data_IF_722638035417
#
_entry.id   IF_722638035417
#
_cell.length_a   1.000
_cell.length_b   1.000
_cell.length_c   1.000
_cell.angle_alpha   90.00
_cell.angle_beta   90.00
_cell.angle_gamma   90.00
#
_symmetry.space_group_name_H-M   'P 1'
#
loop_
_entity.id
_entity.type
_entity.pdbx_description
1 polymer ?
#
# COMPACT_ATOMS: atom_id res chain seq x y z
N UNK A 1 -20.93 -8.25 15.64
CA UNK A 1 -19.54 -8.34 14.58
C UNK A 1 -18.87 -7.41 13.97
N UNK A 2 -18.80 -5.98 13.77
CA UNK A 2 -18.36 -5.14 13.38
C UNK A 2 -17.30 -5.15 14.18
N UNK A 3 -16.97 -5.13 15.51
CA UNK A 3 -16.16 -4.75 16.11
C UNK A 3 -14.15 -6.05 15.48
N UNK A 4 -14.94 -6.96 15.13
CA UNK A 4 -13.80 -7.60 14.66
C UNK A 4 -13.65 -7.32 12.92
N UNK A 5 -14.32 -6.98 12.03
CA UNK A 5 -13.92 -6.25 11.20
C UNK A 5 -13.35 -5.01 11.32
N UNK A 6 -13.37 -4.19 11.95
CA UNK A 6 -12.79 -2.51 12.59
C UNK A 6 -10.83 -2.96 13.20
N UNK A 7 -10.94 -4.36 13.65
CA UNK A 7 -9.35 -4.57 13.47
C UNK A 7 -9.10 -4.85 12.65
N UNK A 8 -9.81 -5.91 11.70
CA UNK A 8 -8.98 -5.95 10.54
C UNK A 8 -8.28 -5.03 9.53
N UNK A 9 -9.30 -3.82 9.60
CA UNK A 9 -8.93 -2.70 8.61
C UNK A 9 -8.12 -1.69 9.18
N UNK A 10 -8.12 -1.61 10.37
CA UNK A 10 -6.88 -0.79 11.16
C UNK A 10 -5.80 -1.90 11.20
N UNK A 11 -5.56 -2.83 11.26
CA UNK A 11 -4.23 -4.29 10.99
C UNK A 11 -3.95 -3.65 9.47
N UNK A 12 -4.78 -4.08 8.12
CA UNK A 12 -4.41 -3.53 6.92
C UNK A 12 -4.10 -2.20 6.43
N UNK A 13 -4.67 -1.41 7.02
CA UNK A 13 -4.15 0.41 7.22
C UNK A 13 -2.87 0.34 7.23
N UNK A 14 -1.99 -0.73 8.79
CA UNK A 14 -1.15 -0.56 9.45
C UNK A 14 0.03 -1.14 8.39
N UNK A 15 -0.33 -2.47 7.84
CA UNK A 15 -0.17 -2.91 6.78
C UNK A 15 0.51 -2.34 5.58
N UNK A 16 -0.11 -1.63 5.42
CA UNK A 16 -0.12 -0.64 3.80
C UNK A 16 1.01 0.24 3.96
N UNK A 17 0.84 0.52 5.66
CA UNK A 17 1.65 1.81 5.98
C UNK A 17 3.03 1.23 6.25
N UNK A 18 3.38 -0.13 6.77
CA UNK A 18 4.59 -0.54 6.74
C UNK A 18 5.14 -0.97 5.22
N UNK A 19 4.43 -1.16 4.43
CA UNK A 19 4.79 -1.37 2.39
C UNK A 19 5.06 -0.31 2.47
N UNK A 20 4.45 1.10 2.52
CA UNK A 20 4.93 2.46 2.24
C UNK A 20 6.64 2.92 2.93
N UNK A 21 6.91 1.90 3.84
CA UNK A 21 8.17 2.47 4.81
C UNK A 21 9.14 1.93 3.97
N UNK A 22 8.79 0.16 3.79
CA UNK A 22 9.56 -0.50 3.10
C UNK A 22 10.52 -0.10 1.80
N UNK A 23 9.31 0.65 0.95
CA UNK A 23 9.54 1.28 -0.08
C UNK A 23 9.99 2.74 0.02
N UNK A 24 10.02 3.30 1.00
CA UNK A 24 10.79 4.50 1.28
C UNK A 24 12.12 4.25 1.42
N UNK A 25 12.40 2.97 2.37
CA UNK A 25 13.90 2.68 2.14
C UNK A 25 14.59 2.22 1.38
N UNK A 26 13.53 1.17 0.25
CA UNK A 26 14.25 0.65 -0.82
C UNK A 26 14.46 2.11 -1.94
N UNK A 27 14.23 3.10 -2.09
CA UNK A 27 14.07 4.27 -2.50
C UNK A 27 15.65 4.79 -1.91
N UNK A 28 15.28 5.14 -1.02
CA UNK A 28 16.46 5.51 -0.19
C UNK A 28 18.00 4.71 -0.51
N UNK A 29 18.07 3.94 -0.78
CA UNK A 29 19.16 2.84 -1.03
C UNK A 29 19.73 2.79 -2.33
N UNK A 30 18.77 2.95 -3.24
CA UNK A 30 18.80 3.58 -4.95
C UNK A 30 19.20 4.78 -4.55
N UNK A 31 18.62 5.69 -3.95
CA UNK A 31 19.09 7.21 -4.44
C UNK A 31 20.93 7.14 -3.42
N UNK A 32 21.36 6.46 -2.66
CA UNK A 32 22.77 6.02 -1.75
C UNK A 32 23.68 5.78 -2.92
N UNK A 33 22.84 4.42 -3.60
CA UNK A 33 23.73 3.73 -4.85
C UNK A 33 24.06 4.73 -6.14
N UNK A 34 23.48 5.48 -6.25
CA UNK A 34 23.21 6.58 -7.42
C UNK A 34 24.46 7.63 -7.28
N UNK A 35 24.96 7.87 -5.54
CA UNK A 35 25.98 8.98 -5.47
C UNK A 35 27.02 8.55 -5.84
N UNK A 36 27.31 6.74 -5.20
CA UNK A 36 28.39 6.25 -5.22
C UNK A 36 29.26 6.13 -6.48
N UNK A 37 28.12 6.26 -7.67
CA UNK A 37 28.50 5.79 -9.17
C UNK A 37 29.36 7.04 -9.24
N UNK A 38 28.98 8.02 -9.21
CA UNK A 38 29.59 9.53 -9.78
C UNK A 38 31.12 9.47 -9.47
N UNK A 39 32.37 8.86 -8.43
CA UNK A 39 32.96 8.89 -8.10
C UNK A 39 34.10 7.77 -8.44
N UNK A 40 33.49 6.79 -8.32
CA UNK A 40 34.99 5.36 -8.13
C UNK A 40 34.36 4.17 -8.98
N UNK A 41 34.21 3.67 -10.26
CA UNK A 41 33.47 2.36 -10.33
C UNK A 41 34.87 1.61 -11.62
N UNK A 42 35.10 3.21 -12.77
CA UNK A 42 36.42 3.34 -13.01
C UNK A 42 36.16 2.15 -14.27
N UNK A 43 35.73 1.45 -14.46
CA UNK A 43 35.03 0.53 -15.95
C UNK A 43 33.65 0.40 -16.44
N UNK A 44 33.78 0.68 -18.03
CA UNK A 44 32.94 0.35 -19.03
C UNK A 44 31.62 -0.02 -18.34
N UNK A 45 32.13 -1.54 -18.33
CA UNK A 45 31.16 -2.46 -18.26
C UNK A 45 30.45 -2.42 -16.70
N UNK A 46 31.26 -2.14 -15.65
CA UNK A 46 31.00 -2.43 -14.45
C UNK A 46 29.62 -0.71 -14.26
N UNK A 47 30.09 0.56 -14.81
CA UNK A 47 29.33 1.56 -15.29
C UNK A 47 27.37 0.72 -15.56
N UNK A 48 27.87 0.15 -16.97
CA UNK A 48 26.57 -0.47 -17.74
C UNK A 48 25.85 -1.26 -16.76
N UNK A 49 26.72 -2.64 -15.83
CA UNK A 49 25.47 -2.96 -14.96
C UNK A 49 25.08 -2.59 -13.66
N UNK A 50 25.58 -1.62 -13.02
CA UNK A 50 25.17 -0.62 -12.46
C UNK A 50 24.14 0.17 -12.72
N UNK A 51 23.77 0.40 -14.45
CA UNK A 51 23.13 1.45 -14.80
C UNK A 51 21.41 0.53 -15.01
N UNK A 52 22.16 -0.59 -15.65
CA UNK A 52 21.34 -1.71 -15.59
C UNK A 52 20.06 -2.23 -14.15
N UNK A 53 20.92 -2.51 -13.30
CA UNK A 53 20.87 -2.42 -11.80
C UNK A 53 20.00 -1.38 -11.53
N UNK A 54 19.91 0.05 -11.87
CA UNK A 54 19.54 1.01 -10.93
C UNK A 54 18.20 1.23 -12.02
N UNK A 55 17.92 0.81 -13.17
CA UNK A 55 16.93 0.49 -14.34
C UNK A 55 15.46 -0.27 -13.47
N UNK A 56 16.23 -1.19 -13.38
CA UNK A 56 15.70 -2.58 -12.95
C UNK A 56 14.80 -2.07 -11.47
N UNK A 57 15.70 -1.84 -10.63
CA UNK A 57 15.59 -1.63 -9.45
C UNK A 57 13.96 -0.20 -9.15
N UNK A 58 14.28 0.41 -9.80
CA UNK A 58 13.63 1.81 -10.38
C UNK A 58 12.41 1.39 -10.65
N UNK A 59 12.10 0.37 -11.44
CA UNK A 59 10.65 -0.23 -11.84
C UNK A 59 10.28 -1.38 -11.17
N UNK A 60 10.91 -2.06 -10.78
CA UNK A 60 10.56 -2.75 -9.47
C UNK A 60 9.58 -2.01 -8.41
N UNK A 61 9.82 -1.15 -7.88
CA UNK A 61 9.73 -0.28 -6.67
C UNK A 61 8.34 0.30 -7.30
N UNK A 62 8.44 0.97 -8.02
CA UNK A 62 7.45 1.54 -9.05
C UNK A 62 6.60 0.59 -9.23
N UNK A 63 6.45 -0.79 -9.38
CA UNK A 63 5.22 -1.67 -9.71
C UNK A 63 4.82 -2.14 -8.55
N UNK A 64 5.87 -2.34 -7.10
CA UNK A 64 5.33 -2.86 -5.73
C UNK A 64 4.48 -1.79 -5.60
N UNK A 65 4.83 0.18 -5.41
CA UNK A 65 4.01 1.05 -5.25
C UNK A 65 2.53 1.07 -5.78
N UNK A 66 2.23 0.74 -7.07
CA UNK A 66 1.09 0.21 -7.68
C UNK A 66 -0.01 -0.75 -6.91
N UNK A 67 0.90 -1.71 -7.37
CA UNK A 67 0.32 -2.79 -6.11
C UNK A 67 -0.34 -2.52 -4.58
N UNK A 68 0.88 -1.75 -4.39
CA UNK A 68 0.49 -1.47 -2.66
C UNK A 68 -0.53 -0.68 -2.67
N UNK A 69 -0.85 0.51 -3.26
CA UNK A 69 -1.85 1.38 -4.23
C UNK A 69 -3.14 0.91 -4.07
N UNK A 70 -3.35 -0.05 -5.25
CA UNK A 70 -4.25 -0.85 -5.69
C UNK A 70 -4.81 -2.10 -4.81
N UNK A 71 -4.43 -2.22 -3.93
CA UNK A 71 -4.46 -2.95 -2.38
C UNK A 71 -5.20 -2.35 -1.26
N UNK A 72 -4.56 -1.48 -1.29
CA UNK A 72 -5.22 -0.14 -0.16
C UNK A 72 -6.43 0.51 -1.02
N UNK A 73 -6.36 0.27 -1.75
CA UNK A 73 -7.85 1.26 -2.51
C UNK A 73 -9.11 0.27 -2.70
N UNK A 74 -8.34 -0.89 -2.95
CA UNK A 74 -10.04 -1.85 -3.03
C UNK A 74 -9.99 -2.22 -1.63
N UNK A 75 -9.05 -2.21 -0.72
CA UNK A 75 -9.58 -2.40 1.18
C UNK A 75 -10.69 -1.41 1.43
N UNK A 76 -10.35 -0.46 1.11
CA UNK A 76 -10.80 0.79 1.63
C UNK A 76 -12.22 0.21 0.76
N UNK A 77 -12.46 0.30 -0.55
CA UNK A 77 -13.41 0.73 -0.97
C UNK A 77 -14.30 -1.21 -0.03
N UNK A 78 -14.11 -2.26 -0.26
CA UNK A 78 -14.67 -3.05 0.62
C UNK A 78 -15.16 -2.42 1.95
N UNK A 79 -14.27 -2.43 2.86
CA UNK A 79 -14.73 -1.21 4.07
C UNK A 79 -16.06 -0.25 4.16
N UNK A 80 -16.17 0.28 3.13
CA UNK A 80 -16.81 1.39 2.33
C UNK A 80 -18.59 0.58 2.37
N UNK A 81 -18.32 -0.54 1.54
CA UNK A 81 -19.30 -1.37 1.26
C UNK A 81 -20.00 -2.20 2.31
N UNK A 82 -19.44 -2.69 3.31
CA UNK A 82 -19.66 -3.60 4.33
C UNK A 82 -19.87 -2.43 5.42
N UNK A 83 -19.66 -0.80 5.63
CA UNK A 83 -20.53 0.26 6.54
C UNK A 83 -21.92 0.88 6.18
N UNK A 84 -21.67 1.01 4.90
CA UNK A 84 -22.91 1.32 4.05
C UNK A 84 -23.64 -0.26 4.34
N UNK A 85 -23.38 -0.95 4.08
CA UNK A 85 -24.57 -2.48 4.45
C UNK A 85 -25.33 -2.84 6.19
N UNK A 86 -24.10 -2.70 7.41
CA UNK A 86 -24.37 -2.27 8.16
C UNK A 86 -25.10 -1.14 8.66
N UNK A 87 -25.43 -0.19 7.98
CA UNK A 87 -26.38 1.24 8.29
C UNK A 87 -27.62 0.95 8.22
N UNK A 88 -27.16 0.44 6.36
CA UNK A 88 -28.76 0.12 5.98
C UNK A 88 -29.53 -0.83 6.76
N UNK A 89 -28.77 -1.75 7.28
CA UNK A 89 -29.41 -3.10 8.03
C UNK A 89 -29.89 -2.44 9.92
N UNK A 90 -29.18 -1.56 10.26
CA UNK A 90 -29.93 -1.15 11.19
C UNK A 90 -30.76 -0.07 10.78
N UNK A 91 -30.41 0.88 10.04
CA UNK A 91 -31.94 1.57 9.64
C UNK A 91 -33.11 0.89 9.87
N UNK A 92 -33.28 -0.11 8.64
CA UNK A 92 -34.22 -0.70 8.27
C UNK A 92 -34.53 -1.72 9.54
N UNK A 93 -34.09 -2.30 10.94
CA UNK A 93 -33.96 -2.85 11.80
C UNK A 93 -34.77 -1.95 12.95
N UNK A 94 -34.24 -0.81 12.62
CA UNK A 94 -34.89 0.98 14.01
C UNK A 94 -36.26 0.88 13.08
N UNK A 95 -36.40 1.31 11.73
CA UNK A 95 -37.84 1.41 11.27
C UNK A 95 -38.88 0.62 11.83
N UNK A 96 -38.56 -0.87 11.26
CA UNK A 96 -39.17 -2.31 11.96
C UNK A 96 -39.79 -1.81 13.48
N UNK A 97 -39.02 -1.77 14.06
CA UNK A 97 -38.96 -1.41 15.86
C UNK A 97 -40.21 -0.13 16.08
N UNK A 98 -40.08 0.65 15.10
CA UNK A 98 -40.98 1.83 15.19
C UNK A 98 -42.22 1.38 14.53
N UNK A 99 -42.38 0.89 13.51
CA UNK A 99 -43.44 0.77 13.03
C UNK A 99 -44.31 -0.38 13.87
N UNK A 100 -43.76 -1.23 14.62
CA UNK A 100 -44.25 -2.51 15.18
C UNK A 100 -45.03 -1.80 16.90
N UNK A 101 -44.98 -1.05 16.96
CA UNK A 101 -45.58 -0.10 18.38
C UNK A 101 -47.02 0.67 17.95
#
# INVERSE_FOLDING_TARGET
MGDQFRTDIDQLAAFTKDLQGAQDSLDQVRTALQSVRADQIGTPELDEACDTFQERWKYGNEQIKARIGKLTEGLKQNTESYREVETSLEESFRRAAAAGK
#
